data_IF_981553093730
#
_entry.id   IF_981553093730
#
_cell.length_a   1.000
_cell.length_b   1.000
_cell.length_c   1.000
_cell.angle_alpha   90.00
_cell.angle_beta   90.00
_cell.angle_gamma   90.00
#
_symmetry.space_group_name_H-M   'P 1'
#
loop_
_entity.id
_entity.type
_entity.pdbx_description
1 polymer ?
#
# COMPACT_ATOMS: atom_id res chain seq x y z
N UNK A 1 -1.28 -2.73 -22.66
CA UNK A 1 -1.51 -3.61 -21.97
C UNK A 1 0.17 -3.28 -21.20
N UNK A 2 0.03 -3.19 -19.72
CA UNK A 2 1.26 -3.34 -19.28
C UNK A 2 2.16 -4.38 -19.46
N UNK A 3 3.71 -4.41 -19.55
CA UNK A 3 4.07 -5.52 -20.09
C UNK A 3 4.04 -6.74 -19.08
N UNK A 4 4.57 -7.79 -19.31
CA UNK A 4 3.86 -8.70 -17.96
C UNK A 4 4.97 -8.81 -17.43
N UNK A 5 6.52 -7.74 -17.29
CA UNK A 5 7.12 -7.67 -16.38
C UNK A 5 7.06 -6.80 -15.42
N UNK A 6 6.12 -5.92 -15.57
CA UNK A 6 5.84 -4.53 -14.26
C UNK A 6 5.12 -5.55 -13.16
N UNK A 7 5.56 -4.88 -11.97
CA UNK A 7 5.03 -5.37 -10.85
C UNK A 7 3.98 -4.50 -10.72
N UNK A 8 2.76 -4.38 -11.04
CA UNK A 8 1.45 -3.18 -10.37
C UNK A 8 1.32 -3.26 -9.03
N UNK A 9 1.40 -1.87 -8.71
CA UNK A 9 0.96 -1.97 -6.76
C UNK A 9 -0.14 -0.41 -6.89
N UNK A 10 -1.48 -1.38 -6.86
CA UNK A 10 -2.80 -0.49 -6.68
C UNK A 10 -2.71 -0.18 -5.05
N UNK A 11 -3.20 0.81 -4.81
CA UNK A 11 -3.25 1.63 -3.55
C UNK A 11 -4.66 2.18 -3.40
N UNK A 12 -5.30 1.42 -2.26
CA UNK A 12 -6.59 2.20 -2.28
C UNK A 12 -7.02 2.61 -0.55
N UNK A 13 -8.03 3.45 0.46
CA UNK A 13 -7.65 3.61 1.76
C UNK A 13 -8.45 4.83 1.71
N UNK A 14 -9.11 4.99 3.09
CA UNK A 14 -10.23 6.50 3.27
C UNK A 14 -8.55 7.47 3.25
N UNK A 15 -7.55 6.93 4.04
CA UNK A 15 -6.94 8.08 4.37
C UNK A 15 -4.88 7.67 3.60
N UNK A 16 -3.94 8.50 3.86
CA UNK A 16 -2.80 7.86 3.76
C UNK A 16 -2.22 7.44 2.05
N UNK A 17 -3.32 6.97 1.28
CA UNK A 17 -3.00 6.88 -0.59
C UNK A 17 -1.74 7.59 -0.60
N UNK A 18 -1.90 9.01 -0.97
CA UNK A 18 -1.09 9.65 -1.96
C UNK A 18 -0.04 10.00 -1.19
N UNK A 19 0.01 10.06 0.25
CA UNK A 19 1.51 10.04 0.98
C UNK A 19 1.95 8.37 0.68
N UNK A 20 1.30 8.02 0.68
CA UNK A 20 1.83 6.06 0.84
C UNK A 20 2.72 5.87 -0.68
N UNK A 21 2.05 6.22 -1.45
CA UNK A 21 2.39 6.10 -3.19
C UNK A 21 3.55 7.21 -3.33
N UNK A 22 3.75 8.56 -2.64
CA UNK A 22 4.23 9.20 -3.06
C UNK A 22 6.24 8.78 -2.40
N UNK A 23 5.84 7.75 -1.10
CA UNK A 23 6.87 7.57 -0.32
C UNK A 23 7.33 6.07 -0.95
N UNK A 24 6.49 5.26 -1.51
CA UNK A 24 6.93 4.29 -2.38
C UNK A 24 7.25 4.12 -3.52
N UNK A 25 6.72 5.31 -4.29
CA UNK A 25 7.47 5.97 -5.61
C UNK A 25 8.76 5.94 -5.58
N UNK A 26 9.26 7.02 -4.60
CA UNK A 26 10.15 7.51 -4.73
C UNK A 26 11.54 6.36 -4.13
N UNK A 27 11.18 5.38 -2.77
CA UNK A 27 11.76 4.30 -2.52
C UNK A 27 11.82 3.04 -3.70
N UNK A 28 10.97 3.32 -4.41
CA UNK A 28 11.01 2.25 -5.37
C UNK A 28 11.88 2.49 -6.65
N UNK A 29 12.37 3.61 -6.45
CA UNK A 29 12.88 4.23 -7.91
C UNK A 29 14.70 4.27 -7.46
N UNK A 30 14.89 4.34 -6.01
CA UNK A 30 16.26 4.17 -5.69
C UNK A 30 16.64 2.71 -6.01
N UNK A 31 15.62 1.88 -6.87
CA UNK A 31 15.62 0.61 -7.01
C UNK A 31 15.93 -0.19 -7.92
N UNK A 32 14.93 0.40 -9.25
CA UNK A 32 15.04 0.76 -10.06
C UNK A 32 13.68 1.49 -10.82
N UNK A 33 13.58 1.62 -12.21
CA UNK A 33 12.85 3.04 -12.80
C UNK A 33 11.26 2.18 -12.51
N UNK A 34 10.73 3.25 -12.00
CA UNK A 34 9.41 3.21 -11.30
C UNK A 34 8.11 4.43 -11.93
N UNK A 35 7.58 4.00 -12.19
CA UNK A 35 6.40 4.87 -12.65
C UNK A 35 5.40 4.86 -11.37
N UNK A 36 4.93 6.57 -10.73
CA UNK A 36 3.86 6.37 -10.04
C UNK A 36 2.85 7.18 -10.56
N UNK A 37 1.38 7.07 -9.90
CA UNK A 37 0.42 8.22 -10.41
C UNK A 37 1.10 9.61 -10.18
N UNK A 38 0.83 10.70 -10.64
CA UNK A 38 1.02 12.19 -10.58
C UNK A 38 0.10 12.64 -9.65
N UNK A 39 0.05 13.46 -8.99
CA UNK A 39 -0.92 14.13 -7.97
C UNK A 39 -1.76 12.77 -7.30
N UNK A 40 -3.19 13.71 -7.59
CA UNK A 40 -4.49 12.30 -7.16
C UNK A 40 -5.17 12.13 -7.88
N UNK A 41 -4.14 11.45 -9.08
CA UNK A 41 -4.40 11.08 -10.37
C UNK A 41 -5.43 9.47 -10.30
N UNK A 42 -6.03 9.73 -9.80
CA UNK A 42 -6.87 8.31 -8.73
C UNK A 42 -7.96 8.16 -9.00
N UNK A 43 -8.29 8.67 -10.06
CA UNK A 43 -10.20 8.26 -10.75
C UNK A 43 -10.11 7.53 -12.45
N UNK A 44 -11.16 7.28 -12.90
CA UNK A 44 -11.40 7.70 -13.99
C UNK A 44 -10.87 7.40 -15.16
N UNK A 45 -10.37 8.98 -15.08
CA UNK A 45 -9.32 9.50 -16.18
C UNK A 45 -8.01 9.55 -15.48
N UNK A 46 -7.69 9.64 -14.18
CA UNK A 46 -6.06 10.00 -13.71
C UNK A 46 -5.11 8.34 -13.88
N UNK A 47 -5.91 7.58 -13.42
CA UNK A 47 -6.14 6.15 -13.64
C UNK A 47 -5.75 5.41 -14.93
N UNK A 48 -6.24 5.74 -16.20
CA UNK A 48 -5.74 5.39 -17.25
C UNK A 48 -4.30 6.30 -17.74
N UNK A 49 -4.43 7.67 -17.66
CA UNK A 49 -3.45 8.56 -17.73
C UNK A 49 -1.91 7.80 -16.69
N UNK A 50 -1.80 7.64 -15.67
CA UNK A 50 -0.67 7.12 -14.99
C UNK A 50 -0.68 5.76 -15.93
N UNK A 51 -1.54 4.76 -15.99
CA UNK A 51 -1.01 3.68 -17.24
C UNK A 51 -0.48 4.18 -18.41
N UNK A 52 -0.74 5.16 -19.22
CA UNK A 52 -0.06 5.10 -19.88
C UNK A 52 1.33 6.04 -20.09
N UNK A 53 1.78 6.51 -18.79
CA UNK A 53 2.96 6.93 -18.49
C UNK A 53 3.84 6.14 -18.14
N UNK A 54 3.56 4.53 -18.15
CA UNK A 54 4.42 3.19 -17.69
C UNK A 54 5.37 3.29 -19.04
N UNK A 55 6.60 3.65 -18.60
CA UNK A 55 7.77 3.39 -19.93
C UNK A 55 8.07 2.10 -19.69
N UNK A 56 8.76 1.19 -21.02
CA UNK A 56 8.96 0.29 -21.11
C UNK A 56 10.18 -0.38 -20.65
N UNK A 57 10.91 0.25 -19.78
CA UNK A 57 12.06 -0.16 -18.84
C UNK A 57 11.46 0.57 -17.57
N UNK A 58 10.49 0.33 -16.86
CA UNK A 58 9.88 0.56 -15.68
C UNK A 58 9.59 -0.83 -15.12
N UNK A 59 10.32 -1.29 -14.11
CA UNK A 59 9.97 -2.35 -13.04
C UNK A 59 8.73 -2.39 -12.59
N UNK A 60 8.39 -1.07 -11.78
CA UNK A 60 7.03 -0.44 -10.73
C UNK A 60 6.66 0.07 -11.48
N UNK A 61 5.64 -0.33 -10.99
CA UNK A 61 4.09 0.85 -11.19
C UNK A 61 3.27 1.03 -9.88
N UNK A 62 2.87 2.20 -9.62
CA UNK A 62 2.21 2.32 -8.04
C UNK A 62 1.34 3.29 -8.21
N UNK A 63 0.00 3.22 -8.75
CA UNK A 63 -1.24 3.37 -8.39
C UNK A 63 -2.28 3.83 -7.69
N UNK A 64 -2.22 5.24 -7.55
CA UNK A 64 -3.46 5.53 -6.57
C UNK A 64 -4.88 5.22 -6.95
N UNK A 65 -5.89 4.70 -6.09
CA UNK A 65 -7.54 4.09 -6.62
C UNK A 65 -8.46 4.79 -5.54
N UNK A 66 -8.65 5.88 -5.92
CA UNK A 66 -9.82 6.76 -5.27
C UNK A 66 -11.21 6.05 -5.13
N UNK A 67 -12.37 6.51 -4.53
CA UNK A 67 -13.71 6.58 -5.11
C UNK A 67 -14.88 7.38 -4.85
N UNK A 68 -15.64 7.50 -5.26
CA UNK A 68 -17.14 8.16 -4.53
C UNK A 68 -18.07 7.23 -4.37
N UNK A 69 -18.19 6.39 -5.63
CA UNK A 69 -19.17 5.16 -5.58
C UNK A 69 -18.56 3.99 -5.51
N UNK A 70 -19.62 2.93 -5.39
CA UNK A 70 -19.48 1.57 -5.21
C UNK A 70 -19.08 1.19 -6.37
N UNK A 71 -18.38 -0.04 -6.96
CA UNK A 71 -17.74 -0.05 -8.10
C UNK A 71 -17.02 0.43 -8.54
N UNK A 72 -16.21 1.90 -8.62
CA UNK A 72 -15.09 2.45 -9.28
C UNK A 72 -13.50 2.06 -8.58
N UNK A 73 -14.18 1.32 -7.50
CA UNK A 73 -12.40 0.30 -7.12
C UNK A 73 -12.59 -0.58 -8.09
N UNK A 74 -13.72 -1.80 -8.52
CA UNK A 74 -13.35 -2.50 -9.25
C UNK A 74 -13.27 -2.32 -10.96
N UNK A 75 -14.34 -1.43 -11.25
CA UNK A 75 -13.42 -0.49 -12.49
C UNK A 75 -11.95 -0.46 -12.87
N UNK A 76 -11.10 0.95 -11.43
CA UNK A 76 -9.93 0.69 -11.49
C UNK A 76 -8.81 -0.09 -11.68
N UNK A 77 -9.35 -1.09 -10.47
CA UNK A 77 -8.11 -1.91 -10.24
C UNK A 77 -8.58 -3.19 -11.10
N UNK A 78 -9.68 -3.45 -11.76
CA UNK A 78 -9.66 -4.12 -13.54
C UNK A 78 -8.72 -3.87 -14.36
N UNK A 79 -8.88 -3.06 -14.31
CA UNK A 79 -7.60 -1.85 -15.87
C UNK A 79 -6.51 -2.57 -15.26
N UNK A 80 -5.96 -2.05 -14.21
CA UNK A 80 -4.68 -1.96 -13.32
C UNK A 80 -3.81 -3.62 -13.61
N UNK A 81 -5.15 -4.50 -12.72
CA UNK A 81 -4.94 -6.01 -12.58
C UNK A 81 -3.41 -5.79 -11.50
N UNK A 82 -4.00 -5.50 -10.71
CA UNK A 82 -2.65 -5.64 -9.47
C UNK A 82 -1.77 -6.94 -9.40
N UNK A 83 -0.51 -6.82 -8.99
CA UNK A 83 0.45 -7.58 -8.88
C UNK A 83 -0.19 -7.60 -6.96
N UNK A 84 -0.20 -6.61 -6.65
CA UNK A 84 -0.15 -6.07 -5.25
C UNK A 84 -1.59 -5.15 -4.87
N UNK A 85 -2.39 -5.30 -3.80
CA UNK A 85 -3.55 -4.46 -3.96
C UNK A 85 -3.31 -4.24 -2.57
N UNK A 86 -3.45 -3.14 -2.13
CA UNK A 86 -2.51 -1.71 -1.05
C UNK A 86 -4.14 -1.45 -0.26
N UNK A 87 -4.52 -2.35 0.97
CA UNK A 87 -5.82 -1.51 1.88
C UNK A 87 -5.21 -0.74 2.77
N UNK A 88 -5.10 0.92 3.05
CA UNK A 88 -4.59 1.62 4.06
C UNK A 88 -5.03 1.80 5.51
N UNK A 89 -6.57 1.97 5.54
CA UNK A 89 -7.30 2.30 6.77
C UNK A 89 -8.71 2.57 5.95
N UNK A 90 -9.51 2.05 6.98
CA UNK A 90 -11.22 2.42 6.94
C UNK A 90 -11.95 3.90 7.78
N UNK A 91 -12.30 4.82 7.33
CA UNK A 91 -12.44 5.56 8.52
C UNK A 91 -13.75 6.77 7.75
N UNK A 92 -14.58 7.29 7.95
CA UNK A 92 -15.53 8.16 7.95
C UNK A 92 -15.30 9.12 6.34
N UNK A 93 -14.12 9.10 5.80
CA UNK A 93 -14.48 9.95 4.76
C UNK A 93 -14.98 9.35 3.47
N UNK A 94 -15.58 10.12 2.43
CA UNK A 94 -16.66 9.99 1.40
C UNK A 94 -18.03 8.96 2.23
N UNK A 95 -18.50 9.41 3.48
CA UNK A 95 -19.59 9.00 3.76
C UNK A 95 -20.95 9.67 3.09
N UNK A 96 -20.48 10.11 2.65
CA UNK A 96 -22.08 11.32 1.63
C UNK A 96 -22.37 10.00 0.94
N UNK A 97 -21.85 8.88 0.44
CA UNK A 97 -22.23 8.25 -0.50
C UNK A 97 -22.45 6.79 -0.05
N UNK A 98 -21.95 6.41 1.31
CA UNK A 98 -22.38 4.99 1.63
C UNK A 98 -22.89 4.94 3.28
N UNK A 99 -23.92 4.37 3.35
CA UNK A 99 -24.47 4.60 4.43
C UNK A 99 -23.85 3.78 5.74
N UNK A 100 -23.06 3.96 5.79
CA UNK A 100 -22.21 2.95 6.92
C UNK A 100 -20.79 3.16 6.72
N UNK A 101 -19.95 2.45 7.80
CA UNK A 101 -18.56 2.34 7.28
C UNK A 101 -17.87 0.87 6.90
N UNK A 102 -18.88 0.06 7.27
CA UNK A 102 -19.52 -1.03 6.74
C UNK A 102 -19.65 -0.79 4.76
N UNK A 103 -20.23 -0.25 4.31
CA UNK A 103 -20.60 0.24 2.95
C UNK A 103 -18.98 1.01 2.00
N UNK A 104 -18.25 1.70 3.27
CA UNK A 104 -17.10 2.03 2.67
C UNK A 104 -15.92 0.87 2.00
N UNK A 105 -15.74 -0.05 3.65
CA UNK A 105 -14.77 -0.94 3.14
C UNK A 105 -15.33 -2.05 2.60
N UNK A 106 -16.63 -1.99 1.91
CA UNK A 106 -17.30 -3.07 0.97
C UNK A 106 -16.36 -2.60 -0.26
N UNK A 107 -16.63 -1.50 -0.30
CA UNK A 107 -16.17 -1.29 -2.09
C UNK A 107 -14.80 -0.75 -1.78
N UNK A 108 -14.25 -0.46 -0.71
CA UNK A 108 -12.53 -0.51 -1.02
C UNK A 108 -12.22 -2.22 -1.16
N UNK A 109 -12.79 -3.18 -1.01
CA UNK A 109 -12.78 -4.33 -0.70
C UNK A 109 -12.28 -5.00 -2.26
N UNK A 110 -13.28 -4.19 -2.91
CA UNK A 110 -13.15 -4.41 -4.27
C UNK A 110 -12.03 -4.79 -4.83
N UNK A 111 -10.81 -4.41 -4.57
CA UNK A 111 -9.68 -4.21 -5.20
C UNK A 111 -8.84 -5.73 -5.31
N UNK A 112 -9.59 -6.14 -3.69
CA UNK A 112 -9.18 -8.01 -3.39
C UNK A 112 -9.28 -8.46 -5.45
N UNK A 113 -10.68 -8.02 -5.48
CA UNK A 113 -10.98 -9.12 -6.37
C UNK A 113 -10.42 -9.39 -7.62
N UNK A 114 -9.21 -8.15 -8.37
CA UNK A 114 -8.97 -8.03 -8.94
C UNK A 114 -7.43 -7.78 -9.23
N UNK A 115 -6.96 -8.54 -7.69
CA UNK A 115 -5.39 -8.63 -8.15
C UNK A 115 -5.23 -10.13 -8.73
N UNK A 116 -4.02 -10.11 -9.27
CA UNK A 116 -3.62 -11.17 -10.42
C UNK A 116 -3.70 -12.43 -9.07
N UNK A 117 -3.60 -14.03 -9.99
CA UNK A 117 -3.34 -14.76 -9.63
C UNK A 117 -1.88 -14.87 -8.87
N UNK A 118 -1.79 -15.52 -7.91
CA UNK A 118 -0.70 -15.73 -6.81
C UNK A 118 -0.15 -14.28 -6.80
N UNK A 119 -0.74 -13.48 -6.70
CA UNK A 119 -0.63 -11.77 -5.98
C UNK A 119 -0.97 -11.64 -4.40
N UNK A 120 -0.41 -10.54 -4.32
CA UNK A 120 -0.77 -10.47 -2.61
C UNK A 120 -1.64 -9.51 -2.52
N UNK A 121 -1.64 -9.41 -1.00
CA UNK A 121 -2.66 -8.28 -0.46
C UNK A 121 -1.78 -7.61 0.64
N UNK A 122 -1.86 -6.30 1.01
CA UNK A 122 -1.22 -5.63 2.00
C UNK A 122 -2.32 -4.81 2.73
N UNK A 123 -2.26 -5.30 4.27
CA UNK A 123 -3.77 -4.74 4.77
C UNK A 123 -3.11 -4.65 6.41
N UNK A 124 -3.79 -3.12 6.75
CA UNK A 124 -3.31 -2.96 8.41
C UNK A 124 -4.21 -3.69 9.20
N UNK A 125 -3.36 -4.55 10.26
CA UNK A 125 -4.18 -5.31 11.56
C UNK A 125 -4.43 -4.21 12.20
N UNK A 126 -4.58 -3.53 12.55
CA UNK A 126 -5.27 -2.31 13.28
C UNK A 126 -6.39 -1.87 13.29
N UNK A 127 -6.66 -2.09 11.63
CA UNK A 127 -8.14 -1.51 11.23
C UNK A 127 -9.11 -2.49 11.36
N UNK A 128 -9.77 -1.89 12.19
CA UNK A 128 -11.59 -2.64 12.39
C UNK A 128 -11.90 -3.87 11.28
N UNK A 129 -12.00 -3.26 10.13
CA UNK A 129 -12.12 -4.04 8.72
C UNK A 129 -11.02 -5.50 8.66
N UNK A 130 -9.75 -5.47 9.56
CA UNK A 130 -8.99 -6.34 8.58
C UNK A 130 -9.51 -7.51 8.69
N UNK A 131 -10.45 -8.43 9.47
CA UNK A 131 -10.42 -9.67 9.39
C UNK A 131 -11.70 -9.61 7.90
N UNK A 132 -12.58 -9.27 7.74
CA UNK A 132 -13.04 -9.14 6.53
C UNK A 132 -12.29 -8.97 5.34
N UNK A 133 -11.44 -8.29 5.14
CA UNK A 133 -10.56 -7.98 4.34
C UNK A 133 -9.64 -9.94 4.08
N UNK A 134 -9.15 -9.94 4.94
CA UNK A 134 -8.47 -10.79 5.12
C UNK A 134 -9.45 -12.20 4.54
N UNK A 135 -10.29 -12.57 4.97
CA UNK A 135 -10.90 -13.11 4.89
C UNK A 135 -11.70 -13.55 3.37
N UNK A 136 -11.33 -12.25 2.48
CA UNK A 136 -11.49 -11.81 1.40
C UNK A 136 -10.67 -12.45 0.05
N UNK A 137 -9.34 -12.33 0.75
CA UNK A 137 -8.32 -12.82 0.33
C UNK A 137 -7.73 -14.12 0.16
N UNK A 138 -7.95 -14.87 1.38
CA UNK A 138 -8.07 -16.09 1.33
C UNK A 138 -8.71 -16.85 0.44
N UNK A 139 -9.87 -16.34 0.49
CA UNK A 139 -11.03 -16.89 -0.97
C UNK A 139 -10.71 -16.69 -1.99
N UNK A 140 -9.31 -15.87 -2.42
CA UNK A 140 -8.98 -15.75 -3.77
C UNK A 140 -7.76 -16.55 -3.75
N UNK A 141 -7.30 -16.69 -2.57
CA UNK A 141 -5.79 -17.45 -2.88
C UNK A 141 -4.64 -16.92 -2.79
N UNK A 142 -4.68 -15.26 -2.40
CA UNK A 142 -4.30 -14.55 -2.33
C UNK A 142 -2.94 -14.44 -1.29
N UNK A 143 -1.84 -14.25 -1.25
CA UNK A 143 -1.29 -13.90 -0.03
C UNK A 143 -1.20 -12.52 0.29
N UNK A 144 -1.55 -12.56 1.84
CA UNK A 144 -1.74 -11.41 2.56
C UNK A 144 -0.43 -11.18 3.82
N UNK A 145 0.02 -9.65 3.36
CA UNK A 145 0.80 -9.29 4.40
C UNK A 145 0.46 -8.43 4.75
N UNK A 146 0.56 -8.17 6.41
CA UNK A 146 0.05 -7.50 7.66
C UNK A 146 1.15 -6.79 8.43
N UNK A 147 0.92 -5.25 8.12
CA UNK A 147 1.29 -4.30 9.23
C UNK A 147 0.43 -3.80 10.16
N UNK A 148 1.00 -3.41 11.32
CA UNK A 148 0.13 -2.68 12.56
C UNK A 148 1.36 -1.88 12.97
N UNK A 149 0.64 -1.07 13.79
CA UNK A 149 1.30 -0.57 14.77
C UNK A 149 1.54 -1.13 16.82
N UNK A 150 -0.48 -1.59 16.84
CA UNK A 150 -0.53 -2.55 17.94
C UNK A 150 -0.45 -4.38 17.97
N UNK A 151 -1.31 -4.38 16.77
CA UNK A 151 -1.49 -5.60 17.08
C UNK A 151 -0.76 -6.53 16.39
N UNK A 152 -0.53 -7.93 16.24
CA UNK A 152 -0.11 -9.00 15.75
C UNK A 152 0.54 -8.69 14.25
N UNK A 153 1.09 -8.62 13.64
CA UNK A 153 1.38 -8.55 12.01
C UNK A 153 2.81 -9.25 11.66
N UNK A 154 2.81 -8.99 10.44
CA UNK A 154 4.38 -10.00 9.56
C UNK A 154 5.36 -8.34 9.94
N UNK A 155 4.54 -7.11 10.03
CA UNK A 155 5.20 -5.95 9.78
C UNK A 155 5.01 -5.35 10.90
N UNK A 156 5.31 -5.17 11.97
CA UNK A 156 5.11 -4.71 13.54
C UNK A 156 5.93 -3.44 13.82
N UNK A 157 5.52 -2.43 14.03
CA UNK A 157 6.08 -1.26 14.87
C UNK A 157 6.38 -1.68 16.43
N UNK A 158 7.74 -1.69 17.12
CA UNK A 158 7.62 -2.31 18.34
C UNK A 158 8.26 -1.33 19.19
N UNK A 159 9.07 0.00 18.97
CA UNK A 159 8.97 1.15 19.37
C UNK A 159 9.59 2.31 18.78
N UNK A 160 9.27 3.16 19.05
CA UNK A 160 9.38 4.69 18.35
C UNK A 160 10.30 5.88 19.76
N UNK A 161 11.68 6.05 19.06
CA UNK A 161 12.74 6.54 19.95
C UNK A 161 12.94 7.78 19.40
N UNK A 162 12.42 9.17 19.97
CA UNK A 162 13.12 10.45 19.54
C UNK A 162 13.88 10.69 19.90
N UNK A 163 14.93 11.22 18.73
CA UNK A 163 15.99 11.65 18.81
C UNK A 163 16.28 13.19 18.65
N UNK A 164 17.01 14.08 18.73
CA UNK A 164 16.92 15.76 18.44
C UNK A 164 15.99 15.75 17.29
N UNK A 165 16.59 15.19 16.22
CA UNK A 165 15.67 15.46 14.59
C UNK A 165 15.70 14.65 13.66
N UNK A 166 15.93 13.67 14.18
CA UNK A 166 15.55 12.15 13.55
C UNK A 166 14.46 11.34 14.74
N UNK A 167 13.82 10.18 14.44
CA UNK A 167 13.18 9.45 15.14
C UNK A 167 13.93 7.68 14.94
N UNK A 168 14.44 7.20 16.16
CA UNK A 168 14.42 5.62 15.61
C UNK A 168 13.28 4.32 15.87
N UNK A 169 13.08 4.11 14.45
CA UNK A 169 11.73 3.01 14.58
C UNK A 169 12.46 1.96 14.41
N UNK A 170 12.04 0.89 15.67
CA UNK A 170 12.34 -0.40 16.07
C UNK A 170 11.04 -1.09 15.14
N UNK A 171 11.63 -1.85 14.27
CA UNK A 171 10.52 -2.26 13.38
C UNK A 171 10.84 -4.23 13.46
N UNK A 172 9.61 -4.89 13.98
CA UNK A 172 9.92 -6.41 13.55
C UNK A 172 9.50 -6.47 12.46
N UNK A 173 10.17 -7.23 11.43
CA UNK A 173 9.78 -7.73 9.57
C UNK A 173 9.98 -9.92 10.27
N UNK A 174 9.05 -10.36 10.07
CA UNK A 174 8.80 -11.69 9.80
C UNK A 174 9.52 -12.33 11.13
N UNK A 175 9.42 -11.53 12.56
CA UNK A 175 9.93 -12.04 13.77
C UNK A 175 11.41 -11.31 14.00
N UNK A 176 12.05 -10.99 12.98
CA UNK A 176 12.96 -9.86 13.12
C UNK A 176 13.27 -8.78 13.19
N UNK A 177 14.03 -7.87 14.52
CA UNK A 177 13.35 -6.68 14.49
C UNK A 177 15.03 -6.14 13.98
N UNK A 178 14.40 -4.83 13.48
CA UNK A 178 15.64 -3.93 12.82
C UNK A 178 15.61 -2.28 12.78
N UNK A 179 16.44 -1.45 12.90
CA UNK A 179 16.39 0.01 13.31
C UNK A 179 16.28 0.71 11.96
N UNK A 180 15.00 1.56 11.82
CA UNK A 180 14.86 2.26 10.79
C UNK A 180 15.21 4.19 11.36
N UNK A 181 16.22 4.88 10.84
CA UNK A 181 16.36 5.94 11.10
C UNK A 181 15.59 7.08 10.30
N UNK A 182 14.96 7.90 10.60
CA UNK A 182 13.80 8.90 10.07
C UNK A 182 14.38 10.09 10.60
N UNK A 183 14.11 11.18 9.31
CA UNK A 183 13.66 12.47 10.00
C UNK A 183 12.35 12.62 10.77
N UNK A 184 12.29 13.27 11.36
CA UNK A 184 11.31 13.79 12.70
C UNK A 184 9.99 14.02 12.69
N UNK A 185 9.79 14.41 11.34
CA UNK A 185 8.74 15.05 10.55
C UNK A 185 7.70 13.93 10.03
N UNK A 186 8.69 12.63 9.65
CA UNK A 186 7.94 11.30 9.16
C UNK A 186 7.20 10.41 10.45
N UNK A 187 7.23 10.77 11.79
CA UNK A 187 6.60 10.10 12.51
C UNK A 187 5.02 10.39 12.64
N UNK A 188 4.62 11.12 11.54
CA UNK A 188 3.34 11.05 11.33
C UNK A 188 2.41 10.40 10.32
N UNK A 189 4.06 9.46 9.83
CA UNK A 189 3.49 8.65 8.39
C UNK A 189 4.11 7.59 8.85
N UNK A 190 4.29 6.70 10.08
CA UNK A 190 4.76 5.74 10.32
C UNK A 190 4.07 4.40 9.98
N UNK A 191 2.80 4.73 9.79
CA UNK A 191 1.77 3.46 8.98
C UNK A 191 2.19 3.42 7.70
N UNK A 192 3.14 4.57 7.05
CA UNK A 192 3.07 4.30 5.48
C UNK A 192 4.44 3.67 5.61
N UNK A 193 4.96 3.67 5.92
CA UNK A 193 6.51 3.04 6.29
C UNK A 193 6.22 2.01 6.33
N UNK A 194 5.69 1.39 7.20
CA UNK A 194 5.30 0.42 7.76
C UNK A 194 4.48 -0.48 6.61
N UNK A 195 3.14 -0.17 5.85
CA UNK A 195 3.33 -0.41 4.59
C UNK A 195 3.58 -0.55 3.42
N UNK A 196 4.54 0.19 3.34
CA UNK A 196 6.22 0.17 2.29
C UNK A 196 6.88 -1.14 2.48
N UNK A 197 7.17 -1.02 3.57
CA UNK A 197 8.19 -2.19 3.88
C UNK A 197 7.04 -3.53 4.01
N UNK A 198 5.97 -3.72 4.14
CA UNK A 198 4.70 -4.96 3.64
C UNK A 198 5.08 -4.83 2.29
N UNK A 199 4.83 -4.03 1.33
CA UNK A 199 5.07 -3.99 -0.08
C UNK A 199 6.49 -4.28 -0.44
N UNK A 200 7.47 -3.84 -0.39
CA UNK A 200 8.65 -4.13 -0.31
C UNK A 200 8.99 -5.87 -0.24
N UNK A 201 8.43 -6.29 0.80
CA UNK A 201 8.57 -7.99 1.39
C UNK A 201 8.50 -8.46 0.39
N UNK A 202 7.50 -8.10 -0.85
CA UNK A 202 6.93 -9.10 -1.51
C UNK A 202 7.93 -9.64 -2.59
N UNK A 203 9.38 -8.58 -2.70
CA UNK A 203 9.97 -8.78 -4.09
C UNK A 203 11.58 -8.52 -3.26
N UNK A 204 11.64 -8.05 -2.25
CA UNK A 204 13.01 -7.91 -1.85
C UNK A 204 13.27 -8.52 -0.55
N UNK A 205 14.48 -9.38 -0.19
CA UNK A 205 14.63 -9.72 1.15
C UNK A 205 15.11 -7.88 1.93
N UNK A 206 14.02 -7.71 2.95
CA UNK A 206 14.23 -6.99 4.08
C UNK A 206 15.53 -6.98 5.02
N UNK A 207 15.95 -8.03 5.15
CA UNK A 207 17.17 -7.72 5.83
C UNK A 207 18.74 -7.42 4.67
N UNK A 208 18.68 -7.37 3.54
CA UNK A 208 19.21 -6.40 2.96
C UNK A 208 19.22 -4.71 2.73
N UNK A 209 17.92 -4.23 3.04
CA UNK A 209 17.36 -3.17 2.96
C UNK A 209 18.27 -2.24 3.80
N UNK A 210 18.82 -1.31 3.33
CA UNK A 210 19.50 -0.41 4.27
C UNK A 210 19.19 0.50 5.11
N UNK A 211 19.21 0.81 5.94
CA UNK A 211 18.50 1.87 7.54
C UNK A 211 18.35 3.12 6.84
N UNK A 212 18.83 3.92 5.78
CA UNK A 212 18.64 4.56 5.19
C UNK A 212 17.54 4.57 3.48
N UNK A 213 17.03 4.22 3.95
CA UNK A 213 16.25 3.17 2.55
C UNK A 213 15.19 4.50 2.43
N UNK A 214 14.39 4.80 3.31
CA UNK A 214 13.32 5.90 3.00
C UNK A 214 13.71 7.41 3.69
N UNK A 215 14.85 7.93 3.12
CA UNK A 215 14.84 9.41 3.27
C UNK A 215 16.33 9.80 2.49
#
# INVERSE_FOLDING_TARGET
RISSDIIAIAITGSAGKTSLKELLGQTLKEIHKTSYSQKSYNNKYGVPISLFNIGNEDKYGVFEIGMDKKGEIDYLSRIIKPNIGVITNISYAHTKNFNNLYGVAKAKSEIIENVIEKGSVVLNADDKFYNYFKLKALKRNLKIISFSKKNKSDIKLEKITNLKNKSNLKIRIYGKSKNFIIKRNFEIHVENILSSLAIISNFLDLENISEKFFF
#
